data_IF_090445282959
#
_entry.id   IF_090445282959
#
_cell.length_a   1.000
_cell.length_b   1.000
_cell.length_c   1.000
_cell.angle_alpha   90.00
_cell.angle_beta   90.00
_cell.angle_gamma   90.00
#
_symmetry.space_group_name_H-M   'P 1'
#
loop_
_entity.id
_entity.type
_entity.pdbx_description
1 polymer ?
#
# COMPACT_ATOMS: atom_id res chain seq x y z
N UNK A 1 -29.21 5.85 -53.14
CA UNK A 1 -29.64 4.78 -52.54
C UNK A 1 -27.49 4.78 -52.15
N UNK A 2 -26.91 5.55 -52.14
CA UNK A 2 -25.11 5.51 -51.10
C UNK A 2 -24.68 6.48 -50.28
N UNK A 3 -25.67 7.07 -49.88
CA UNK A 3 -25.47 7.66 -48.39
C UNK A 3 -26.04 7.03 -47.35
N UNK A 4 -26.47 5.48 -46.46
CA UNK A 4 -25.99 5.07 -45.94
C UNK A 4 -24.94 4.39 -44.92
N UNK A 5 -24.06 3.95 -46.20
CA UNK A 5 -23.04 3.19 -45.94
C UNK A 5 -21.84 3.80 -45.25
N UNK A 6 -21.67 5.37 -45.28
CA UNK A 6 -20.85 5.70 -44.26
C UNK A 6 -21.13 6.76 -42.93
N UNK A 7 -22.38 6.50 -42.53
CA UNK A 7 -22.97 6.86 -41.27
C UNK A 7 -22.39 5.30 -40.24
N UNK A 8 -22.95 4.16 -41.00
CA UNK A 8 -22.30 2.75 -40.15
C UNK A 8 -20.99 2.51 -39.72
N UNK A 9 -20.44 3.27 -40.37
CA UNK A 9 -18.86 2.99 -40.30
C UNK A 9 -17.93 4.45 -39.50
N UNK A 10 -18.71 5.44 -39.82
CA UNK A 10 -18.21 6.46 -38.45
C UNK A 10 -18.86 6.21 -37.03
N UNK A 11 -20.16 5.50 -37.05
CA UNK A 11 -20.27 5.27 -35.21
C UNK A 11 -19.78 3.70 -34.75
N UNK A 12 -18.67 2.77 -35.30
CA UNK A 12 -18.83 1.77 -35.08
C UNK A 12 -17.00 2.21 -34.96
N UNK A 13 -16.45 3.66 -35.27
CA UNK A 13 -14.74 3.72 -35.19
C UNK A 13 -15.33 4.59 -33.71
N UNK A 14 -15.95 5.53 -33.37
CA UNK A 14 -16.16 6.57 -31.88
C UNK A 14 -16.59 5.34 -31.13
N UNK A 15 -16.72 3.92 -30.82
CA UNK A 15 -16.88 3.22 -29.90
C UNK A 15 -15.66 2.72 -29.50
N UNK A 16 -14.41 2.80 -29.83
CA UNK A 16 -13.08 2.42 -29.70
C UNK A 16 -12.32 3.26 -28.80
N UNK A 17 -12.63 4.15 -28.38
CA UNK A 17 -11.79 5.00 -27.63
C UNK A 17 -12.06 5.08 -25.81
N UNK A 18 -13.06 4.31 -25.98
CA UNK A 18 -13.22 4.37 -24.33
C UNK A 18 -11.94 3.06 -23.20
N UNK A 19 -10.86 3.37 -23.96
CA UNK A 19 -9.82 2.92 -22.91
C UNK A 19 -10.07 3.97 -21.46
N UNK A 20 -10.73 3.70 -20.69
CA UNK A 20 -10.45 3.65 -19.27
C UNK A 20 -9.66 3.06 -18.34
N UNK A 21 -8.20 3.73 -18.46
CA UNK A 21 -7.05 3.04 -17.66
C UNK A 21 -7.48 3.28 -16.59
N UNK A 22 -7.99 2.55 -15.89
CA UNK A 22 -7.74 2.44 -13.86
C UNK A 22 -6.77 2.70 -13.41
N UNK A 23 -6.32 4.13 -13.39
CA UNK A 23 -4.53 4.66 -12.74
C UNK A 23 -4.92 4.38 -11.00
N UNK A 24 -4.58 3.11 -10.58
CA UNK A 24 -4.22 2.64 -8.96
C UNK A 24 -3.58 3.68 -8.14
N UNK A 25 -4.62 5.01 -8.44
CA UNK A 25 -4.15 6.08 -7.24
C UNK A 25 -4.52 5.53 -5.67
N UNK A 26 -3.13 5.52 -4.86
CA UNK A 26 -3.22 5.68 -3.41
C UNK A 26 -4.00 6.72 -3.21
N UNK A 27 -5.07 6.58 -2.34
CA UNK A 27 -5.56 7.54 -1.65
C UNK A 27 -5.15 8.77 -0.67
N UNK A 28 -5.14 10.18 -0.72
CA UNK A 28 -4.65 11.13 -0.81
C UNK A 28 -4.52 11.24 0.88
N UNK A 29 -5.63 10.75 1.62
CA UNK A 29 -5.48 10.33 2.96
C UNK A 29 -4.64 9.27 3.59
N UNK A 30 -4.00 8.21 2.72
CA UNK A 30 -3.22 7.16 2.93
C UNK A 30 -1.65 7.46 2.47
N UNK A 31 -1.60 8.40 1.47
CA UNK A 31 -0.02 8.88 1.12
C UNK A 31 0.72 9.91 1.70
N UNK A 32 1.03 9.04 3.03
CA UNK A 32 1.73 9.83 3.51
C UNK A 32 2.83 8.74 4.25
N UNK A 33 3.74 9.02 5.17
CA UNK A 33 4.87 7.86 5.75
C UNK A 33 4.02 7.59 6.93
N UNK A 34 4.20 6.28 7.67
CA UNK A 34 3.73 6.14 8.81
C UNK A 34 4.48 4.95 9.44
N UNK A 35 4.35 5.36 11.00
CA UNK A 35 5.09 4.95 11.85
C UNK A 35 4.54 3.88 12.40
N UNK A 36 5.16 2.54 12.52
CA UNK A 36 4.50 1.14 13.10
C UNK A 36 4.30 1.66 14.75
N UNK A 37 3.07 1.28 15.43
CA UNK A 37 2.93 1.94 16.44
C UNK A 37 2.26 0.27 17.54
N UNK A 38 1.47 -0.42 16.71
CA UNK A 38 1.10 -1.57 17.30
C UNK A 38 0.74 -2.84 16.31
N UNK A 39 1.57 -3.85 16.17
CA UNK A 39 1.63 -4.99 15.66
C UNK A 39 2.11 -6.19 16.55
N UNK A 40 1.19 -7.45 16.84
CA UNK A 40 1.39 -8.70 17.32
C UNK A 40 2.02 -8.10 18.90
N UNK A 41 2.59 -8.96 19.78
CA UNK A 41 3.38 -8.51 21.12
C UNK A 41 4.60 -7.99 20.95
N UNK A 42 5.02 -7.48 19.64
CA UNK A 42 6.21 -6.54 19.86
C UNK A 42 6.16 -5.47 20.96
N UNK A 43 7.18 -4.78 21.23
CA UNK A 43 6.96 -3.98 22.25
C UNK A 43 7.25 -2.51 21.52
N UNK A 44 6.47 -1.37 21.96
CA UNK A 44 6.59 -0.33 21.18
C UNK A 44 7.66 0.59 21.33
N UNK A 45 8.52 0.24 22.24
CA UNK A 45 9.78 0.83 22.63
C UNK A 45 10.87 0.44 21.28
N UNK A 46 10.47 -1.01 20.77
CA UNK A 46 11.46 -1.89 19.46
C UNK A 46 11.00 -1.20 18.49
N UNK A 47 9.38 -0.73 17.89
CA UNK A 47 8.90 -0.08 16.75
C UNK A 47 9.88 1.18 16.88
N UNK A 48 9.78 1.65 18.10
CA UNK A 48 10.22 3.39 17.97
C UNK A 48 11.41 3.53 17.57
N UNK A 49 12.61 2.56 18.47
CA UNK A 49 13.99 2.65 18.56
C UNK A 49 13.98 1.98 16.83
N UNK A 50 13.59 1.42 16.27
CA UNK A 50 14.12 0.88 15.37
C UNK A 50 13.47 1.62 14.22
N UNK A 51 12.51 2.66 14.02
CA UNK A 51 12.00 4.01 13.60
C UNK A 51 10.92 3.21 12.61
N UNK A 52 10.22 1.98 13.28
CA UNK A 52 9.53 1.14 11.95
C UNK A 52 8.57 2.33 11.43
N UNK A 53 8.42 2.01 9.88
CA UNK A 53 7.58 2.43 8.91
C UNK A 53 7.34 1.58 7.79
N UNK A 54 6.41 2.04 7.13
CA UNK A 54 5.49 1.80 5.68
C UNK A 54 5.26 3.03 5.09
N UNK A 55 6.09 3.49 4.01
CA UNK A 55 6.27 5.33 3.47
C UNK A 55 4.91 4.66 1.88
N UNK A 56 4.33 5.18 1.65
CA UNK A 56 3.32 5.40 0.98
C UNK A 56 3.37 6.72 0.13
N UNK A 57 4.07 7.73 0.06
CA UNK A 57 4.39 8.57 -0.59
C UNK A 57 5.25 8.44 -1.74
N UNK A 58 5.31 7.77 -2.31
CA UNK A 58 6.35 7.58 -3.62
C UNK A 58 5.46 8.25 -4.70
N UNK A 59 5.80 9.79 -4.83
CA UNK A 59 5.14 10.67 -6.15
C UNK A 59 5.40 10.43 -7.16
N UNK A 60 6.70 9.28 -7.64
CA UNK A 60 7.19 9.15 -9.30
C UNK A 60 6.42 7.85 -9.51
N UNK A 61 6.23 6.70 -8.63
CA UNK A 61 5.86 5.59 -9.10
C UNK A 61 4.08 5.59 -7.99
N UNK A 62 3.41 5.77 -8.98
CA UNK A 62 2.05 5.79 -7.91
C UNK A 62 1.59 4.26 -7.76
N UNK A 63 1.11 3.07 -6.92
CA UNK A 63 0.99 2.10 -6.19
C UNK A 63 2.38 1.16 -5.69
N UNK A 64 3.49 2.00 -5.75
CA UNK A 64 5.00 1.33 -5.07
C UNK A 64 4.60 1.89 -3.47
N UNK A 65 5.09 0.97 -3.04
CA UNK A 65 5.02 0.89 -1.48
C UNK A 65 7.27 0.71 -0.71
N UNK A 66 7.70 1.36 -0.13
CA UNK A 66 8.13 1.11 0.94
C UNK A 66 8.66 0.48 2.39
N UNK A 67 9.07 0.06 3.36
CA UNK A 67 8.87 -0.36 4.70
C UNK A 67 10.45 -0.45 4.89
N UNK A 68 10.71 0.06 6.05
CA UNK A 68 11.68 -0.59 7.25
C UNK A 68 11.38 -0.56 8.53
N UNK A 69 11.92 -1.68 8.80
CA UNK A 69 11.17 -2.15 10.62
C UNK A 69 12.80 -2.12 11.41
N UNK A 70 13.78 -1.27 10.51
CA UNK A 70 15.27 -1.38 11.35
C UNK A 70 16.63 -1.72 11.00
N UNK A 71 15.91 -2.99 10.13
CA UNK A 71 17.48 -3.45 9.23
C UNK A 71 17.44 -2.95 7.73
N UNK A 72 16.10 -3.97 6.79
CA UNK A 72 16.10 -3.91 5.85
C UNK A 72 15.16 -3.25 5.04
N UNK A 73 15.40 -2.66 3.57
CA UNK A 73 14.27 -2.27 2.83
C UNK A 73 13.39 -3.22 2.77
N UNK A 74 12.21 -3.32 2.97
CA UNK A 74 11.13 -3.98 2.20
C UNK A 74 10.40 -2.95 0.90
N UNK A 75 9.94 -3.56 -0.03
CA UNK A 75 9.48 -2.55 -1.23
C UNK A 75 8.51 -3.62 -2.21
N UNK A 76 7.31 -2.93 -2.64
CA UNK A 76 6.73 -3.68 -3.50
C UNK A 76 5.87 -3.30 -4.15
N UNK A 77 4.50 -3.67 -4.51
CA UNK A 77 3.15 -2.98 -5.08
C UNK A 77 2.09 -2.96 -4.01
N UNK A 78 1.76 -1.94 -4.11
CA UNK A 78 0.18 -1.52 -3.10
C UNK A 78 -1.29 -0.72 -3.91
N UNK A 79 -2.31 -1.70 -4.28
CA UNK A 79 -3.75 -0.97 -4.23
C UNK A 79 -4.32 -0.94 -3.03
N UNK A 80 -5.23 0.17 -3.23
CA UNK A 80 -6.12 0.85 -2.24
C UNK A 80 -7.39 0.29 -3.34
N UNK A 81 -8.34 0.36 -2.98
CA UNK A 81 -9.62 0.28 -3.19
C UNK A 81 -10.82 0.96 -2.91
N UNK A 82 -11.46 1.83 -3.29
CA UNK A 82 -13.04 2.65 -2.85
C UNK A 82 -13.26 1.43 -1.80
N UNK A 83 -13.48 0.67 -1.71
CA UNK A 83 -14.29 -0.32 -0.79
C UNK A 83 -13.06 -0.46 0.77
N UNK A 84 -12.27 0.22 0.75
CA UNK A 84 -11.56 0.06 1.84
C UNK A 84 -11.05 -0.99 1.93
N UNK A 85 -10.23 -1.69 1.28
CA UNK A 85 -9.65 -2.92 0.61
C UNK A 85 -8.32 -2.08 0.27
N UNK A 86 -7.37 -3.01 0.29
CA UNK A 86 -5.88 -2.67 0.05
C UNK A 86 -5.00 -4.36 -0.37
N UNK A 87 -4.37 -4.22 -1.48
CA UNK A 87 -3.85 -5.73 -2.08
C UNK A 87 -2.06 -5.11 -1.67
N UNK A 88 -1.27 -5.89 -0.93
CA UNK A 88 0.50 -5.89 -1.18
C UNK A 88 0.66 -7.18 -1.97
N UNK A 89 1.88 -6.88 -2.94
CA UNK A 89 2.15 -7.81 -4.06
C UNK A 89 3.66 -7.30 -4.58
N UNK A 90 4.24 -8.34 -5.13
CA UNK A 90 5.49 -8.37 -5.27
C UNK A 90 6.82 -8.03 -4.79
N UNK A 91 6.76 -8.36 -3.69
CA UNK A 91 7.41 -7.67 -2.55
C UNK A 91 9.18 -8.20 -2.46
N UNK A 92 9.63 -7.33 -2.28
CA UNK A 92 10.47 -7.34 -2.29
C UNK A 92 11.79 -7.42 -0.76
N UNK A 93 13.02 -7.66 -0.81
CA UNK A 93 14.11 -6.94 0.29
C UNK A 93 15.15 -6.91 0.25
N UNK A 94 16.20 -6.02 1.11
CA UNK A 94 17.46 -6.29 1.05
C UNK A 94 17.77 -6.96 1.70
N UNK A 95 18.96 -7.68 2.07
CA UNK A 95 19.52 -8.69 2.70
C UNK A 95 20.53 -8.45 4.15
N UNK A 96 20.70 -8.06 4.35
CA UNK A 96 21.23 -7.71 5.53
C UNK A 96 21.46 -7.66 6.69
N UNK A 97 21.98 -8.75 7.80
CA UNK A 97 21.64 -9.28 8.94
C UNK A 97 22.06 -8.21 10.07
N UNK A 98 21.14 -7.86 11.14
CA UNK A 98 20.82 -6.81 12.15
C UNK A 98 20.62 -7.80 13.41
N UNK A 99 20.89 -7.56 14.71
CA UNK A 99 20.87 -8.15 15.82
C UNK A 99 19.29 -7.90 16.43
N UNK A 100 18.99 -6.70 16.27
CA UNK A 100 17.70 -6.58 17.20
C UNK A 100 16.56 -6.44 16.39
N UNK A 101 16.28 -6.10 14.90
CA UNK A 101 15.17 -5.82 14.59
C UNK A 101 14.54 -6.83 13.28
N UNK A 102 15.62 -8.23 13.28
CA UNK A 102 15.37 -9.46 12.47
C UNK A 102 13.88 -9.92 13.00
N UNK A 103 13.53 -10.03 13.68
CA UNK A 103 12.02 -10.78 13.94
C UNK A 103 11.07 -10.04 13.81
N UNK A 104 10.97 -8.44 14.16
CA UNK A 104 9.87 -7.73 13.36
C UNK A 104 9.99 -7.47 12.61
N UNK A 105 10.96 -7.34 11.20
CA UNK A 105 10.89 -7.39 9.75
C UNK A 105 10.41 -8.42 9.63
N UNK A 106 10.76 -9.90 10.19
CA UNK A 106 10.41 -11.09 9.77
C UNK A 106 9.09 -11.08 9.32
N UNK A 107 8.39 -11.18 10.62
CA UNK A 107 6.91 -10.67 11.31
C UNK A 107 6.52 -10.10 10.26
N UNK A 108 6.94 -8.71 10.28
CA UNK A 108 6.41 -7.71 9.06
C UNK A 108 5.65 -8.03 7.84
N UNK A 109 7.39 -8.78 7.08
CA UNK A 109 7.10 -9.29 5.82
C UNK A 109 6.10 -10.08 5.27
N UNK A 110 6.01 -11.20 6.97
CA UNK A 110 5.09 -12.06 6.42
C UNK A 110 3.71 -12.01 6.55
N UNK A 111 3.47 -10.92 6.96
CA UNK A 111 2.12 -10.86 7.58
C UNK A 111 1.51 -9.18 6.91
N UNK A 112 2.19 -8.21 5.97
CA UNK A 112 2.43 -7.30 5.44
C UNK A 112 1.39 -7.97 4.22
N UNK A 113 1.95 -8.91 3.02
CA UNK A 113 0.69 -9.47 1.80
C UNK A 113 -0.44 -9.81 2.55
N UNK A 114 -0.49 -10.18 3.67
CA UNK A 114 -1.95 -10.82 3.97
C UNK A 114 -3.00 -10.23 4.51
N UNK A 115 -2.31 -8.65 4.67
CA UNK A 115 -3.53 -7.39 4.89
C UNK A 115 -4.39 -7.07 3.87
N UNK A 116 -5.86 -7.42 4.12
CA UNK A 116 -6.70 -7.33 3.08
C UNK A 116 -7.68 -5.96 2.84
N UNK A 117 -7.51 -5.55 4.55
CA UNK A 117 -8.38 -4.09 4.57
C UNK A 117 -7.52 -2.95 5.33
N UNK A 118 -7.88 -1.29 4.68
CA UNK A 118 -7.30 -0.95 5.26
C UNK A 118 -8.65 0.77 6.15
N UNK A 119 -8.05 1.28 7.22
CA UNK A 119 -9.01 2.41 7.81
C UNK A 119 -8.14 3.50 8.37
N UNK A 120 -8.25 4.73 7.74
CA UNK A 120 -7.89 5.56 8.22
C UNK A 120 -8.57 6.76 9.35
N UNK A 121 -7.91 6.44 10.36
CA UNK A 121 -8.77 7.86 11.51
C UNK A 121 -8.26 8.86 12.49
N UNK A 122 -8.52 10.03 11.91
CA UNK A 122 -7.41 11.37 11.65
C UNK A 122 -6.26 10.78 11.14
N UNK A 123 -5.19 10.96 12.90
CA UNK A 123 -3.47 10.39 12.20
C UNK A 123 -3.33 9.00 12.16
N UNK A 124 -4.51 8.17 12.26
CA UNK A 124 -4.01 6.62 12.66
C UNK A 124 -4.61 5.74 10.99
N UNK A 125 -3.43 4.99 10.81
CA UNK A 125 -3.67 3.72 9.71
C UNK A 125 -4.04 2.33 10.37
N UNK A 126 -4.84 1.75 9.94
CA UNK A 126 -4.70 -0.07 10.61
C UNK A 126 -4.87 -0.35 9.30
N UNK A 127 -4.16 -1.42 8.98
CA UNK A 127 -4.18 -2.46 8.18
C UNK A 127 -4.58 -3.63 9.06
N UNK A 128 -5.62 -4.98 8.06
CA UNK A 128 -6.28 -5.79 8.74
C UNK A 128 -6.47 -6.80 7.87
N UNK A 129 -7.09 -8.41 8.20
CA UNK A 129 -6.85 -9.06 7.63
C UNK A 129 -8.75 -9.79 8.26
N UNK A 130 -9.04 -10.83 7.48
CA UNK A 130 -10.19 -11.69 8.48
C UNK A 130 -9.73 -12.67 9.83
N UNK A 131 -8.55 -12.88 9.40
CA UNK A 131 -7.75 -13.56 10.31
C UNK A 131 -8.08 -13.26 12.15
N UNK A 132 -8.15 -11.60 11.83
CA UNK A 132 -8.11 -11.17 12.99
C UNK A 132 -6.89 -9.86 13.54
N UNK A 133 -6.01 -10.44 12.26
CA UNK A 133 -4.37 -9.36 12.41
C UNK A 133 -4.48 -8.07 12.05
N UNK A 134 -3.82 -7.32 12.91
CA UNK A 134 -3.89 -5.97 12.71
C UNK A 134 -2.46 -5.48 12.79
N UNK A 135 -2.17 -4.36 12.42
CA UNK A 135 -1.00 -3.20 12.35
C UNK A 135 -1.85 -1.76 12.49
N UNK A 136 -1.15 -0.92 13.23
CA UNK A 136 -1.49 0.24 13.71
C UNK A 136 -0.43 1.01 13.34
N UNK A 137 -0.69 2.19 12.55
CA UNK A 137 0.24 3.10 12.30
C UNK A 137 -0.22 4.51 12.49
N UNK A 138 1.22 5.52 12.77
CA UNK A 138 0.48 6.67 13.11
C UNK A 138 1.39 7.42 11.99
N UNK A 139 0.88 8.59 11.69
CA UNK A 139 1.43 9.54 10.42
C UNK A 139 2.71 9.89 10.24
N UNK A 140 3.74 9.67 10.18
CA UNK A 140 5.21 10.43 10.34
C UNK A 140 5.03 12.32 10.73
N UNK A 141 4.04 12.84 9.87
CA UNK A 141 3.99 14.20 10.27
C UNK A 141 2.79 14.48 10.87
N UNK A 142 2.26 13.72 11.94
CA UNK A 142 1.85 14.60 13.03
C UNK A 142 2.55 14.32 13.94
N UNK A 143 2.47 15.67 14.57
CA UNK A 143 3.44 16.54 16.10
C UNK A 143 1.87 16.77 17.07
#
# INVERSE_FOLDING_TARGET
MKKIKYGFLAVFTMLLLANCTTQNKVPENVKREWMLVEFQDFSKDLMVSSKANLNLTKQNNPGRFSANMGCNNLFGQVIFDQNATVKFSEMGSTMMFCDKSMDLEAAFGKELPLMTNYKVEGHFLTLSNASGMKMKFVAADWD
#
